data_IF_795597626752
#
_entry.id   IF_795597626752
#
_cell.length_a   1.000
_cell.length_b   1.000
_cell.length_c   1.000
_cell.angle_alpha   90.00
_cell.angle_beta   90.00
_cell.angle_gamma   90.00
#
_symmetry.space_group_name_H-M   'P 1'
#
loop_
_entity.id
_entity.type
_entity.pdbx_description
1 polymer ?
#
# COMPACT_ATOMS: atom_id res chain seq x y z
N UNK A 1 8.55 40.96 -5.00
CA UNK A 1 8.79 39.77 -5.58
C UNK A 1 8.88 39.88 -7.35
N UNK A 2 9.38 39.79 -7.92
CA UNK A 2 9.41 39.63 -9.67
C UNK A 2 8.92 38.15 -9.71
N UNK A 3 7.84 37.85 -10.55
CA UNK A 3 7.08 36.70 -10.47
C UNK A 3 7.95 36.46 -11.89
N UNK A 4 8.38 34.91 -11.67
CA UNK A 4 9.01 34.29 -12.36
C UNK A 4 8.63 33.81 -13.32
N UNK A 5 9.31 34.50 -14.75
CA UNK A 5 8.82 33.99 -15.84
C UNK A 5 8.46 33.05 -16.35
N UNK A 6 7.40 32.33 -16.62
CA UNK A 6 6.70 31.04 -17.30
C UNK A 6 7.12 30.66 -18.33
N UNK A 7 8.37 29.96 -18.37
CA UNK A 7 9.36 29.16 -19.83
C UNK A 7 8.68 28.13 -20.28
N UNK A 8 8.81 27.58 -21.54
CA UNK A 8 7.89 26.58 -22.13
C UNK A 8 9.15 25.38 -21.48
N UNK A 9 8.60 24.23 -21.59
CA UNK A 9 9.14 23.20 -20.88
C UNK A 9 8.08 21.81 -22.05
N UNK A 10 8.75 20.56 -22.20
CA UNK A 10 8.01 19.34 -22.34
C UNK A 10 7.02 18.96 -21.26
N UNK A 11 6.36 18.42 -21.53
CA UNK A 11 5.60 17.22 -20.86
C UNK A 11 6.03 16.44 -20.38
N UNK A 12 6.13 15.66 -19.20
CA UNK A 12 6.78 14.63 -18.45
C UNK A 12 6.25 12.72 -19.23
N UNK A 13 5.24 13.14 -19.88
CA UNK A 13 4.30 12.15 -20.30
C UNK A 13 4.14 12.25 -21.92
N UNK A 14 3.59 13.33 -22.65
CA UNK A 14 3.50 13.04 -24.66
C UNK A 14 4.65 13.99 -24.56
N UNK A 15 5.42 14.13 -23.81
CA UNK A 15 6.67 15.13 -24.70
C UNK A 15 6.28 16.55 -24.74
N UNK A 16 5.54 17.18 -25.67
CA UNK A 16 4.42 18.42 -25.79
C UNK A 16 5.35 19.19 -25.07
N UNK A 17 5.73 20.29 -26.30
CA UNK A 17 6.24 21.71 -25.32
C UNK A 17 4.67 22.20 -24.58
N UNK A 18 4.70 23.13 -23.91
CA UNK A 18 3.28 23.59 -22.88
C UNK A 18 3.71 24.57 -22.09
N UNK A 19 3.20 25.42 -21.79
CA UNK A 19 3.78 26.91 -20.98
C UNK A 19 2.82 26.64 -19.54
N UNK A 20 3.80 26.11 -18.48
CA UNK A 20 3.53 25.65 -16.85
C UNK A 20 2.43 27.04 -16.45
N UNK A 21 1.14 26.82 -15.70
CA UNK A 21 0.85 27.72 -15.03
C UNK A 21 1.71 28.72 -13.97
N UNK A 22 1.63 29.51 -13.96
CA UNK A 22 1.94 30.69 -12.77
C UNK A 22 2.64 29.92 -11.54
N UNK A 23 1.00 29.80 -10.55
CA UNK A 23 1.38 29.60 -9.42
C UNK A 23 1.75 28.07 -9.43
N UNK A 24 2.09 27.15 -10.16
CA UNK A 24 2.73 25.77 -10.30
C UNK A 24 3.97 25.50 -10.99
N UNK A 25 4.79 26.74 -11.53
CA UNK A 25 5.44 26.48 -12.77
C UNK A 25 7.08 25.39 -11.78
N UNK A 26 7.16 25.19 -10.66
CA UNK A 26 7.77 24.24 -10.31
C UNK A 26 7.26 23.00 -10.20
N UNK A 27 6.15 22.71 -9.58
CA UNK A 27 5.48 21.54 -9.64
C UNK A 27 4.69 21.05 -10.92
N UNK A 28 4.41 21.59 -11.83
CA UNK A 28 3.40 21.07 -12.75
C UNK A 28 3.98 19.73 -13.62
N UNK A 29 4.81 19.50 -13.90
CA UNK A 29 5.54 18.32 -14.90
C UNK A 29 4.12 18.06 -16.07
N UNK A 30 3.00 17.97 -16.03
CA UNK A 30 2.44 17.84 -17.41
C UNK A 30 1.63 19.01 -17.98
N UNK A 31 1.19 18.91 -19.58
CA UNK A 31 1.10 19.76 -20.29
C UNK A 31 -0.52 20.13 -19.84
N UNK A 32 -1.35 19.37 -19.00
CA UNK A 32 -2.40 19.68 -18.27
C UNK A 32 -3.85 18.78 -18.61
N UNK A 33 -3.18 17.92 -20.23
CA UNK A 33 -4.37 17.33 -20.68
C UNK A 33 -4.71 15.93 -19.97
N UNK A 34 -5.85 15.49 -19.74
CA UNK A 34 -6.47 14.85 -18.88
C UNK A 34 -5.24 13.46 -18.53
N UNK A 35 -5.34 13.15 -20.07
CA UNK A 35 -4.54 11.80 -19.75
C UNK A 35 -3.47 11.58 -19.34
N UNK A 36 -2.54 12.72 -19.78
CA UNK A 36 -1.23 13.02 -19.41
C UNK A 36 -1.21 13.05 -17.40
N UNK A 37 -2.12 14.19 -17.27
CA UNK A 37 -2.25 13.97 -15.63
C UNK A 37 -2.65 12.73 -15.19
N UNK A 38 -3.86 12.03 -15.71
CA UNK A 38 -4.12 10.55 -15.22
C UNK A 38 -2.70 9.64 -14.81
N UNK A 39 -1.98 9.65 -15.92
CA UNK A 39 -0.83 8.99 -16.11
C UNK A 39 0.53 9.12 -15.12
N UNK A 40 0.00 10.34 -14.60
CA UNK A 40 1.03 11.14 -14.02
C UNK A 40 0.87 10.67 -12.18
N UNK A 41 -0.54 10.72 -12.25
CA UNK A 41 -0.74 10.25 -10.84
C UNK A 41 -0.82 8.85 -11.26
N UNK A 42 -1.38 8.09 -11.76
CA UNK A 42 -0.45 6.12 -11.91
C UNK A 42 0.70 6.19 -11.36
N UNK A 43 1.74 6.96 -11.81
CA UNK A 43 3.39 6.91 -11.43
C UNK A 43 3.65 7.71 -10.29
N UNK A 44 2.94 8.34 -9.57
CA UNK A 44 3.12 9.04 -8.89
C UNK A 44 2.79 8.24 -7.45
N UNK A 45 1.41 7.28 -7.29
CA UNK A 45 0.61 6.64 -6.57
C UNK A 45 1.55 5.11 -6.55
N UNK A 46 2.14 4.73 -7.73
CA UNK A 46 2.95 3.61 -7.54
C UNK A 46 4.34 3.67 -7.04
N UNK A 47 4.72 5.18 -7.29
CA UNK A 47 6.34 5.27 -6.59
C UNK A 47 6.00 5.30 -5.15
N UNK A 48 4.91 6.08 -4.76
CA UNK A 48 4.43 6.69 -3.01
C UNK A 48 4.13 5.29 -2.39
N UNK A 49 3.44 4.27 -3.11
CA UNK A 49 2.78 3.03 -2.56
C UNK A 49 4.28 2.43 -2.37
N UNK A 50 4.96 2.03 -3.14
CA UNK A 50 6.84 1.67 -2.80
C UNK A 50 7.38 2.05 -1.79
N UNK A 51 7.06 3.00 -1.78
CA UNK A 51 8.07 3.74 -0.79
C UNK A 51 7.61 3.44 0.53
N UNK A 52 6.17 3.35 0.92
CA UNK A 52 5.54 3.39 1.63
C UNK A 52 5.28 2.18 2.18
N UNK A 53 5.25 0.91 1.90
CA UNK A 53 5.00 -0.29 1.74
C UNK A 53 4.33 -0.63 3.50
N UNK A 54 5.83 -0.18 4.28
CA UNK A 54 5.12 -0.31 6.04
C UNK A 54 4.00 0.29 6.77
N UNK A 55 3.63 1.51 5.88
CA UNK A 55 2.23 2.75 6.01
C UNK A 55 1.23 1.58 5.88
N UNK A 56 1.32 1.31 4.44
CA UNK A 56 0.21 -0.16 3.84
C UNK A 56 -0.12 -1.01 4.83
N UNK A 57 0.98 -1.71 5.13
CA UNK A 57 1.28 -3.32 6.01
C UNK A 57 0.41 -2.72 7.30
N UNK A 58 0.66 -1.31 7.99
CA UNK A 58 0.57 -1.21 9.03
C UNK A 58 -1.11 -1.16 9.29
N UNK A 59 -1.38 -0.15 8.20
CA UNK A 59 -2.97 0.47 8.07
C UNK A 59 -3.91 -1.41 8.44
N UNK A 60 -3.10 -2.39 6.85
CA UNK A 60 -3.91 -3.30 6.79
C UNK A 60 -4.01 -3.96 8.09
N UNK A 61 -3.14 -4.23 8.70
CA UNK A 61 -2.91 -5.05 10.05
C UNK A 61 -4.25 -5.11 11.09
N UNK A 62 -4.11 -3.42 11.50
CA UNK A 62 -4.97 -2.45 12.24
C UNK A 62 -5.98 -3.01 11.92
N UNK A 63 -6.85 -2.85 10.84
CA UNK A 63 -8.14 -2.67 10.02
C UNK A 63 -8.20 -4.35 10.42
N UNK A 64 -7.39 -5.73 10.07
CA UNK A 64 -7.64 -7.20 10.56
C UNK A 64 -7.79 -7.11 11.88
N UNK A 65 -7.23 -6.35 12.69
CA UNK A 65 -7.22 -6.43 14.44
C UNK A 65 -8.76 -6.17 14.51
N UNK A 66 -9.05 -4.57 14.07
CA UNK A 66 -10.36 -3.82 14.59
C UNK A 66 -11.29 -4.80 14.11
N UNK A 67 -11.66 -5.28 12.98
CA UNK A 67 -12.84 -6.15 12.15
C UNK A 67 -13.05 -7.62 13.43
N UNK A 68 -12.04 -8.24 14.07
CA UNK A 68 -12.34 -9.09 14.38
C UNK A 68 -12.58 -8.87 16.42
N UNK A 69 -13.03 -7.67 16.78
CA UNK A 69 -13.14 -6.98 17.72
C UNK A 69 -14.48 -6.20 17.93
N UNK A 70 -15.13 -5.92 16.49
CA UNK A 70 -16.74 -5.75 16.60
C UNK A 70 -17.49 -6.93 16.48
N UNK A 71 -17.94 -6.96 17.61
CA UNK A 71 -19.70 -7.80 17.50
C UNK A 71 -19.83 -7.69 16.20
N UNK A 72 -20.05 -8.99 15.83
CA UNK A 72 -21.15 -9.01 14.53
C UNK A 72 -22.56 -8.17 14.98
N UNK A 73 -22.76 -7.18 14.02
CA UNK A 73 -24.06 -6.44 13.80
C UNK A 73 -25.26 -7.45 13.96
N UNK A 74 -26.07 -7.53 14.90
CA UNK A 74 -27.18 -8.16 15.58
C UNK A 74 -28.61 -9.24 13.95
N UNK A 75 -27.67 -8.35 13.19
CA UNK A 75 -28.88 -9.12 11.88
C UNK A 75 -27.93 -10.14 11.18
N UNK A 76 -26.89 -10.95 11.47
CA UNK A 76 -26.56 -12.88 11.38
C UNK A 76 -26.54 -13.29 12.26
N UNK A 77 -27.24 -13.75 12.60
CA UNK A 77 -27.50 -15.09 13.18
C UNK A 77 -26.47 -16.43 12.50
N UNK A 78 -25.61 -17.02 13.70
CA UNK A 78 -24.82 -17.78 12.45
C UNK A 78 -24.13 -17.71 11.98
N UNK A 79 -22.62 -17.09 12.31
CA UNK A 79 -21.50 -17.56 11.73
C UNK A 79 -20.26 -17.51 12.41
N UNK A 80 -19.87 -18.53 13.20
CA UNK A 80 -18.62 -18.60 13.92
C UNK A 80 -17.51 -17.28 13.88
N UNK A 81 -16.59 -16.94 15.14
CA UNK A 81 -15.52 -15.71 14.90
C UNK A 81 -15.21 -15.80 13.26
N UNK A 82 -15.01 -14.84 12.99
CA UNK A 82 -14.49 -14.84 11.72
C UNK A 82 -12.93 -14.64 12.47
N UNK A 83 -12.39 -16.25 12.11
CA UNK A 83 -10.74 -16.76 12.24
C UNK A 83 -10.52 -16.22 10.82
N UNK A 84 -10.33 -15.14 10.32
CA UNK A 84 -9.24 -14.75 9.29
C UNK A 84 -8.50 -16.00 8.30
N UNK A 85 -9.37 -16.68 7.57
CA UNK A 85 -8.95 -17.73 6.71
C UNK A 85 -7.40 -17.32 6.41
N UNK A 86 -6.54 -18.02 7.28
CA UNK A 86 -5.11 -18.10 7.11
C UNK A 86 -4.60 -18.56 6.20
N UNK A 87 -4.61 -18.13 4.79
CA UNK A 87 -3.61 -18.51 3.66
C UNK A 87 -2.53 -19.25 3.54
N UNK A 88 -1.67 -19.55 4.97
CA UNK A 88 -0.46 -20.47 5.36
C UNK A 88 -1.35 -21.21 5.57
N UNK A 89 -0.87 -22.79 4.84
CA UNK A 89 -1.04 -24.03 5.73
C UNK A 89 -0.09 -24.67 6.63
N UNK A 90 0.01 -23.55 7.56
CA UNK A 90 0.71 -24.72 8.60
C UNK A 90 -0.03 -24.85 9.46
N UNK A 91 -0.53 -26.27 9.80
CA UNK A 91 -1.12 -26.86 11.13
C UNK A 91 -0.47 -26.28 12.39
N UNK A 92 -0.74 -25.09 12.40
CA UNK A 92 -0.88 -24.79 14.11
C UNK A 92 -1.63 -24.53 15.00
N UNK A 93 -1.05 -25.13 16.32
CA UNK A 93 -2.52 -25.01 17.03
C UNK A 93 -3.36 -23.80 17.50
N UNK A 94 -3.98 -23.47 16.36
CA UNK A 94 -4.36 -21.85 16.80
C UNK A 94 -5.06 -22.06 18.63
N UNK A 95 -5.44 -22.77 18.59
CA UNK A 95 -6.83 -23.33 20.21
C UNK A 95 -5.86 -22.92 21.28
N UNK A 96 -4.76 -23.62 21.14
CA UNK A 96 -3.92 -22.54 22.62
C UNK A 96 -3.28 -21.75 22.30
N UNK A 97 -2.81 -21.00 21.06
CA UNK A 97 -2.35 -19.50 21.23
C UNK A 97 -3.69 -18.60 21.20
N UNK A 98 -4.68 -18.91 20.86
CA UNK A 98 -5.59 -18.33 21.38
C UNK A 98 -6.08 -18.02 22.65
N UNK A 99 -5.92 -19.28 23.38
CA UNK A 99 -5.81 -19.61 24.81
C UNK A 99 -5.03 -18.98 25.77
N UNK A 100 -3.50 -19.00 25.26
CA UNK A 100 -2.47 -18.17 26.02
C UNK A 100 -2.69 -16.83 25.82
N UNK A 101 -2.85 -16.47 24.32
CA UNK A 101 -2.29 -14.81 24.05
C UNK A 101 -3.37 -13.81 23.31
N UNK A 102 -5.04 -14.53 23.80
CA UNK A 102 -5.40 -13.77 22.83
C UNK A 102 -5.36 -14.40 21.08
N UNK A 103 -6.52 -13.86 20.77
CA UNK A 103 -6.92 -13.50 18.81
C UNK A 103 -5.81 -12.71 18.17
N UNK A 104 -6.32 -11.36 18.57
CA UNK A 104 -5.18 -10.04 18.59
C UNK A 104 -3.73 -10.67 18.05
N UNK A 105 -3.08 -11.30 18.64
CA UNK A 105 -1.74 -12.22 18.75
C UNK A 105 -1.31 -13.17 17.62
N UNK A 106 -2.59 -13.89 17.45
CA UNK A 106 -3.04 -14.88 16.44
C UNK A 106 -2.54 -13.82 15.02
N UNK A 107 -3.68 -13.34 15.08
CA UNK A 107 -3.50 -12.77 13.43
C UNK A 107 -2.27 -11.89 13.05
N UNK A 108 -1.67 -11.30 14.40
CA UNK A 108 -0.31 -10.58 14.26
C UNK A 108 0.58 -11.69 13.52
N UNK A 109 0.75 -13.17 14.18
CA UNK A 109 1.47 -14.16 14.15
C UNK A 109 1.35 -14.41 12.67
N UNK A 110 0.25 -14.96 12.11
CA UNK A 110 -0.35 -15.21 10.74
C UNK A 110 -0.02 -14.26 9.70
N UNK A 111 0.33 -12.79 9.76
CA UNK A 111 0.16 -12.26 9.10
C UNK A 111 1.79 -11.98 8.67
N UNK A 112 2.65 -12.03 10.28
CA UNK A 112 4.15 -11.85 10.27
C UNK A 112 4.52 -13.28 9.24
N UNK A 113 3.97 -14.46 9.31
CA UNK A 113 4.48 -15.61 8.80
C UNK A 113 4.25 -15.63 7.15
N UNK A 114 2.63 -15.32 6.86
CA UNK A 114 2.78 -14.84 5.33
C UNK A 114 3.52 -14.10 4.94
N UNK A 115 4.18 -13.13 5.57
CA UNK A 115 4.97 -11.91 5.22
C UNK A 115 6.42 -12.69 5.01
N UNK A 116 6.61 -13.54 5.92
CA UNK A 116 7.79 -14.13 5.80
C UNK A 116 7.80 -14.99 4.11
N UNK A 117 6.41 -16.05 4.72
CA UNK A 117 6.28 -17.19 3.38
C UNK A 117 6.24 -16.46 1.74
N UNK A 118 6.09 -15.41 1.79
CA UNK A 118 5.27 -14.89 0.20
C UNK A 118 7.17 -13.97 0.14
N UNK A 119 8.12 -13.65 0.78
CA UNK A 119 9.39 -13.28 0.62
C UNK A 119 9.79 -13.43 -0.31
N UNK A 120 9.80 -12.73 -1.81
CA UNK A 120 10.84 -12.89 -2.87
C UNK A 120 12.29 -13.01 -2.75
N UNK A 121 13.14 -13.77 -2.11
CA UNK A 121 14.47 -13.74 -2.06
C UNK A 121 15.08 -12.03 -2.93
N UNK A 122 15.91 -11.36 -2.38
CA UNK A 122 16.17 -10.08 -3.17
C UNK A 122 17.00 -10.87 -3.87
N UNK A 123 17.52 -10.81 -5.15
CA UNK A 123 18.11 -11.63 -6.31
C UNK A 123 19.24 -10.50 -5.89
N UNK A 124 20.48 -11.03 -5.14
CA UNK A 124 21.19 -9.76 -4.65
C UNK A 124 22.09 -10.28 -6.20
N UNK A 125 22.04 -8.67 -6.51
CA UNK A 125 23.23 -8.89 -8.19
C UNK A 125 24.65 -9.17 -7.63
N UNK A 126 25.11 -10.72 -7.88
CA UNK A 126 26.32 -10.91 -7.79
C UNK A 126 27.13 -10.05 -8.96
N UNK A 127 27.51 -8.83 -8.34
CA UNK A 127 28.48 -8.26 -9.56
C UNK A 127 29.55 -9.00 -9.52
N UNK A 128 30.16 -9.87 -10.85
CA UNK A 128 31.30 -10.33 -10.87
C UNK A 128 32.52 -8.88 -11.47
N UNK A 129 33.50 -9.67 -11.07
CA UNK A 129 34.79 -8.85 -11.07
C UNK A 129 35.25 -7.79 -12.19
#
# INVERSE_FOLDING_TARGET
MPRAKTRKRPCAICRRWFIPNARQIGRQKTCGKPACQREQHRRQCQQWNRKNKRYFKAIYLSEKIERTKDPPDRSQESSPPVIPVSRTDLVLPKDVIVKTTGTDLLIVLDYIIEQIVHRKPKISAFEPP
#
